data_IF_084573716756
#
_entry.id   IF_084573716756
#
_cell.length_a   1.000
_cell.length_b   1.000
_cell.length_c   1.000
_cell.angle_alpha   90.00
_cell.angle_beta   90.00
_cell.angle_gamma   90.00
#
_symmetry.space_group_name_H-M   'P 1'
#
loop_
_entity.id
_entity.type
_entity.pdbx_description
1 polymer ?
#
# COMPACT_ATOMS: atom_id res chain seq x y z
N UNK A 1 -10.06 -7.19 -16.30
CA UNK A 1 -9.90 -7.64 -15.36
C UNK A 1 -10.83 -7.47 -14.06
N UNK A 2 -10.65 -6.06 -14.15
CA UNK A 2 -11.79 -5.19 -13.14
C UNK A 2 -13.51 -6.11 -12.70
N UNK A 3 -13.89 -6.31 -13.82
CA UNK A 3 -15.50 -6.71 -13.87
C UNK A 3 -15.27 -8.12 -13.44
N UNK A 4 -14.48 -8.96 -13.49
CA UNK A 4 -14.39 -10.25 -12.99
C UNK A 4 -14.41 -10.40 -11.72
N UNK A 5 -13.34 -9.50 -11.19
CA UNK A 5 -13.33 -9.37 -9.61
C UNK A 5 -14.55 -8.87 -9.16
N UNK A 6 -14.78 -8.01 -9.94
CA UNK A 6 -16.38 -7.28 -9.37
C UNK A 6 -17.53 -8.40 -8.99
N UNK A 7 -17.79 -9.19 -10.18
CA UNK A 7 -18.74 -10.17 -9.81
C UNK A 7 -18.05 -11.02 -9.04
N UNK A 8 -16.98 -11.39 -8.69
CA UNK A 8 -16.86 -12.65 -7.53
C UNK A 8 -16.93 -11.61 -6.13
N UNK A 9 -16.79 -10.57 -6.13
CA UNK A 9 -16.83 -9.13 -5.24
C UNK A 9 -18.33 -9.95 -4.80
N UNK A 10 -19.57 -9.24 -5.48
CA UNK A 10 -20.56 -9.23 -5.70
C UNK A 10 -21.73 -10.64 -5.17
N UNK A 11 -20.71 -11.79 -5.72
CA UNK A 11 -20.95 -12.83 -4.90
C UNK A 11 -19.87 -13.65 -3.37
N UNK A 12 -19.69 -12.84 -2.83
CA UNK A 12 -18.83 -12.87 -1.72
C UNK A 12 -19.71 -12.15 -0.39
N UNK A 13 -19.84 -13.20 0.65
CA UNK A 13 -19.75 -12.27 2.11
C UNK A 13 -18.71 -11.44 2.51
N UNK A 14 -17.53 -11.75 1.91
CA UNK A 14 -16.49 -10.40 2.43
C UNK A 14 -15.82 -10.47 1.07
N UNK A 15 -15.03 -9.80 0.60
CA UNK A 15 -14.04 -9.43 -0.36
C UNK A 15 -12.62 -8.81 0.20
N UNK A 16 -11.63 -9.80 0.02
CA UNK A 16 -10.17 -9.51 0.50
C UNK A 16 -9.61 -8.98 -0.51
N UNK A 17 -8.73 -7.83 -0.56
CA UNK A 17 -8.25 -7.40 -1.84
C UNK A 17 -6.43 -7.26 -1.38
N UNK A 18 -6.09 -8.05 -1.99
CA UNK A 18 -4.65 -7.37 -2.34
C UNK A 18 -4.15 -6.91 -3.14
N UNK A 19 -3.37 -5.64 -3.02
CA UNK A 19 -2.74 -4.59 -3.38
C UNK A 19 -1.53 -4.31 -3.33
N UNK A 20 -0.78 -3.45 -3.92
CA UNK A 20 0.71 -2.87 -3.44
C UNK A 20 1.58 -2.66 -4.42
N UNK A 21 3.28 -2.95 -4.37
CA UNK A 21 3.73 -2.91 -5.28
C UNK A 21 4.63 -3.71 -5.49
N UNK A 22 5.79 -4.00 -6.71
CA UNK A 22 6.51 -5.15 -6.93
C UNK A 22 7.84 -4.78 -7.37
N UNK A 23 8.38 -5.35 -6.22
CA UNK A 23 9.88 -5.53 -5.87
C UNK A 23 10.56 -5.81 -6.76
N UNK A 24 10.14 -6.97 -7.44
CA UNK A 24 10.38 -7.48 -8.65
C UNK A 24 11.79 -7.18 -9.78
N UNK A 25 13.06 -7.72 -9.23
CA UNK A 25 14.21 -6.60 -9.77
C UNK A 25 14.31 -6.59 -11.58
N UNK A 26 15.15 -5.72 -11.94
CA UNK A 26 15.61 -5.04 -12.70
C UNK A 26 15.21 -6.21 -14.13
N UNK A 27 14.38 -5.29 -15.31
CA UNK A 27 13.88 -6.03 -16.22
C UNK A 27 14.86 -6.91 -17.26
N UNK A 28 16.17 -6.33 -17.09
CA UNK A 28 17.29 -7.29 -17.51
C UNK A 28 17.74 -9.17 -16.78
N UNK A 29 17.57 -9.16 -15.89
CA UNK A 29 17.71 -10.13 -14.90
C UNK A 29 16.38 -11.12 -14.79
N UNK A 30 15.47 -10.70 -15.44
CA UNK A 30 14.25 -11.47 -15.44
C UNK A 30 14.08 -12.83 -16.57
N UNK A 31 14.17 -14.43 -15.28
CA UNK A 31 14.36 -15.53 -16.16
C UNK A 31 13.05 -16.06 -16.82
N UNK A 32 12.38 -15.11 -17.01
CA UNK A 32 11.15 -15.73 -17.86
C UNK A 32 11.18 -14.97 -19.10
N UNK A 33 10.76 -15.60 -20.15
CA UNK A 33 10.53 -15.32 -21.79
C UNK A 33 9.97 -13.49 -22.13
N UNK A 34 11.19 -13.41 -22.78
CA UNK A 34 10.58 -11.86 -23.49
C UNK A 34 9.22 -11.46 -23.41
N UNK A 35 8.62 -10.58 -22.58
CA UNK A 35 6.95 -10.10 -22.77
C UNK A 35 6.00 -10.50 -21.64
N UNK A 36 6.92 -10.97 -20.40
CA UNK A 36 5.78 -11.37 -19.71
C UNK A 36 6.54 -11.69 -17.92
N UNK A 37 7.66 -10.57 -18.03
CA UNK A 37 8.25 -9.32 -17.32
C UNK A 37 7.33 -8.63 -16.31
N UNK A 38 6.92 -8.39 -15.16
CA UNK A 38 6.07 -7.66 -14.52
C UNK A 38 7.08 -6.50 -14.53
N UNK A 39 7.00 -5.63 -15.00
CA UNK A 39 7.35 -4.22 -14.67
C UNK A 39 8.09 -3.83 -13.19
N UNK A 40 9.12 -3.77 -12.15
CA UNK A 40 9.15 -3.46 -10.99
C UNK A 40 8.47 -1.76 -11.11
N UNK A 41 7.82 -1.85 -9.51
CA UNK A 41 6.94 -0.60 -9.81
C UNK A 41 8.24 0.14 -8.23
N UNK A 42 8.95 -0.26 -7.67
CA UNK A 42 9.64 0.55 -6.56
C UNK A 42 11.12 -0.94 -6.67
N UNK A 43 12.33 -0.51 -6.03
CA UNK A 43 13.28 -1.71 -5.53
C UNK A 43 14.44 -0.85 -5.85
N UNK A 44 15.53 -1.40 -5.72
CA UNK A 44 17.17 -0.60 -5.84
C UNK A 44 16.97 -0.45 -7.28
N UNK A 45 17.47 1.11 -7.31
CA UNK A 45 17.68 1.53 -8.92
C UNK A 45 16.53 1.92 -9.36
N UNK A 46 15.53 2.10 -8.84
CA UNK A 46 13.87 2.09 -8.97
C UNK A 46 13.17 2.78 -8.28
N UNK A 47 12.71 4.05 -8.72
CA UNK A 47 11.88 4.84 -7.99
C UNK A 47 10.91 4.94 -8.17
N UNK A 48 9.69 5.67 -7.36
CA UNK A 48 8.26 5.70 -8.12
C UNK A 48 8.41 7.35 -8.43
N UNK A 49 7.57 7.60 -9.01
CA UNK A 49 7.45 9.01 -9.70
C UNK A 49 6.00 9.73 -8.92
N UNK A 50 5.06 8.65 -8.44
CA UNK A 50 4.07 8.92 -7.65
C UNK A 50 4.02 7.77 -6.49
N UNK A 51 3.38 8.66 -5.64
CA UNK A 51 2.91 7.72 -4.17
C UNK A 51 1.98 6.76 -3.88
N UNK A 52 0.84 7.15 -4.71
CA UNK A 52 -0.82 6.58 -5.11
C UNK A 52 -0.35 5.29 -5.12
N UNK A 53 -1.18 3.81 -5.56
CA UNK A 53 -1.18 2.85 -5.98
C UNK A 53 -0.97 2.77 -7.10
N UNK A 54 0.03 1.72 -7.91
CA UNK A 54 0.67 1.58 -8.90
C UNK A 54 -0.84 1.04 -10.18
N UNK A 55 -0.95 1.86 -11.69
CA UNK A 55 -1.61 1.13 -12.41
C UNK A 55 -2.86 0.88 -12.09
N UNK A 56 -3.83 0.27 -12.30
CA UNK A 56 -5.36 0.23 -12.43
C UNK A 56 -6.00 0.01 -10.81
N UNK A 57 -4.80 -0.46 -9.86
CA UNK A 57 -4.91 -0.38 -8.48
C UNK A 57 -6.02 0.07 -7.72
N UNK A 58 -5.95 0.98 -7.60
CA UNK A 58 -7.12 2.26 -6.95
C UNK A 58 -8.67 1.88 -8.18
N UNK A 59 -8.47 2.02 -9.32
CA UNK A 59 -10.07 2.10 -9.72
C UNK A 59 -10.54 0.30 -9.42
N UNK A 60 -9.71 -0.60 -9.11
CA UNK A 60 -9.93 -2.33 -8.70
C UNK A 60 -10.84 -2.03 -7.54
N UNK A 61 -9.68 -1.03 -6.36
CA UNK A 61 -10.44 -0.94 -4.93
C UNK A 61 -11.93 -0.07 -5.27
N UNK A 62 -12.00 0.97 -5.94
CA UNK A 62 -13.31 1.57 -5.89
C UNK A 62 -14.45 0.88 -6.44
N UNK A 63 -13.91 -0.09 -7.45
CA UNK A 63 -14.96 -0.73 -8.39
C UNK A 63 -15.36 -2.16 -7.13
N UNK A 64 -14.47 -2.62 -6.45
CA UNK A 64 -14.83 -3.80 -5.52
C UNK A 64 -15.39 -3.35 -4.28
N UNK A 65 -15.15 -2.36 -3.71
CA UNK A 65 -15.74 -1.31 -2.32
C UNK A 65 -17.09 -1.27 -3.04
N UNK A 66 -17.48 -0.58 -3.84
CA UNK A 66 -19.15 -0.09 -4.62
C UNK A 66 -19.58 -1.32 -4.60
N UNK A 67 -19.10 -2.54 -5.03
CA UNK A 67 -20.09 -4.05 -5.20
C UNK A 67 -20.09 -4.70 -3.81
N UNK A 68 -18.83 -4.56 -3.00
CA UNK A 68 -18.67 -4.92 -1.38
C UNK A 68 -18.75 -4.66 -0.35
N UNK A 69 -19.12 -3.65 0.26
CA UNK A 69 -19.33 -2.91 1.21
C UNK A 69 -18.29 -3.57 2.56
N UNK A 70 -17.82 -4.76 2.32
CA UNK A 70 -17.71 -5.23 3.41
C UNK A 70 -16.31 -6.10 3.26
N UNK A 71 -15.16 -4.95 2.51
CA UNK A 71 -14.21 -5.13 1.37
C UNK A 71 -12.78 -4.71 2.45
N UNK A 72 -11.91 -5.47 2.80
CA UNK A 72 -10.75 -5.98 3.27
C UNK A 72 -9.72 -5.35 2.23
N UNK A 73 -8.56 -4.95 2.79
CA UNK A 73 -7.57 -4.07 1.74
C UNK A 73 -6.58 -4.62 2.46
N UNK A 74 -5.50 -5.34 2.16
CA UNK A 74 -4.17 -5.74 2.26
C UNK A 74 -3.02 -5.17 1.40
N UNK A 75 -2.31 -3.99 2.01
CA UNK A 75 -1.18 -3.52 1.44
C UNK A 75 -0.02 -4.22 1.34
N UNK A 76 0.59 -4.70 0.32
CA UNK A 76 2.05 -5.26 0.27
C UNK A 76 3.06 -4.52 -0.28
N UNK A 77 3.58 -3.87 0.11
CA UNK A 77 4.63 -2.85 -0.43
C UNK A 77 5.88 -2.32 0.51
N UNK A 78 6.75 -2.03 -0.44
CA UNK A 78 8.14 -1.45 0.17
C UNK A 78 7.96 -0.27 0.65
N UNK A 79 7.90 0.79 -0.08
CA UNK A 79 7.71 2.11 0.46
C UNK A 79 6.05 2.38 1.16
N UNK A 80 6.01 3.62 1.77
CA UNK A 80 4.33 4.20 1.81
C UNK A 80 3.78 4.77 0.41
N UNK A 81 2.24 4.16 0.42
CA UNK A 81 1.26 4.71 -0.63
C UNK A 81 0.40 5.26 0.02
N UNK A 82 0.22 6.77 -0.48
CA UNK A 82 -0.34 7.68 -0.99
C UNK A 82 -1.95 6.89 -0.81
N UNK A 83 -2.48 6.49 0.20
CA UNK A 83 -3.96 5.66 -0.17
C UNK A 83 -5.08 6.41 0.67
N UNK A 84 -5.29 7.64 -0.29
CA UNK A 84 -6.26 9.14 0.43
C UNK A 84 -7.47 8.63 0.11
N UNK A 85 -8.26 8.32 -0.74
CA UNK A 85 -9.65 7.61 -1.62
C UNK A 85 -9.34 6.37 -0.40
N UNK A 86 -8.90 5.47 -0.22
CA UNK A 86 -8.99 4.21 0.29
C UNK A 86 -9.46 4.16 1.80
N UNK A 87 -8.40 5.18 2.57
CA UNK A 87 -8.30 5.25 4.02
C UNK A 87 -10.62 5.93 4.35
N UNK A 88 -10.30 6.85 3.24
CA UNK A 88 -11.89 7.24 3.41
C UNK A 88 -12.72 6.27 3.20
N UNK A 89 -12.74 4.90 2.62
CA UNK A 89 -13.72 4.48 1.82
C UNK A 89 -13.77 3.08 2.24
N UNK A 90 -12.31 2.35 2.46
CA UNK A 90 -12.52 1.20 2.91
C UNK A 90 -12.28 0.89 4.26
N UNK A 91 -13.86 -0.06 4.29
CA UNK A 91 -13.37 -0.58 6.31
C UNK A 91 -12.40 -0.87 6.77
N UNK A 92 -11.63 -1.83 6.52
CA UNK A 92 -10.31 -2.23 7.12
C UNK A 92 -9.24 -2.05 6.33
N UNK A 93 -7.94 -1.90 6.88
CA UNK A 93 -6.82 -1.63 5.59
C UNK A 93 -5.69 -2.69 6.59
N UNK A 94 -5.00 -3.57 6.36
CA UNK A 94 -3.74 -4.08 6.90
C UNK A 94 -2.71 -4.10 6.04
N UNK A 95 -1.83 -3.30 6.41
CA UNK A 95 -0.66 -2.53 5.67
C UNK A 95 0.21 -3.64 6.24
N UNK A 96 0.86 -4.84 5.40
CA UNK A 96 1.46 -5.99 5.75
C UNK A 96 3.28 -5.87 5.26
N UNK A 97 3.30 -4.73 4.24
CA UNK A 97 4.67 -4.44 3.78
C UNK A 97 5.06 -5.35 3.15
N UNK A 98 6.36 -6.14 2.59
CA UNK A 98 7.03 -7.36 2.28
C UNK A 98 7.12 -8.23 3.65
N UNK A 99 6.45 -9.43 3.83
CA UNK A 99 6.09 -10.11 5.15
C UNK A 99 7.14 -11.21 5.05
N UNK A 100 7.95 -11.52 3.51
CA UNK A 100 8.33 -13.00 3.94
C UNK A 100 7.85 -14.03 3.55
N UNK A 101 8.05 -14.94 3.45
CA UNK A 101 7.52 -16.20 3.02
C UNK A 101 6.26 -16.53 4.24
N UNK A 102 6.28 -16.68 5.26
CA UNK A 102 4.77 -16.46 6.73
C UNK A 102 3.94 -15.95 6.07
N UNK A 103 4.43 -14.93 5.40
CA UNK A 103 3.15 -13.58 5.18
C UNK A 103 1.80 -14.23 4.89
N UNK A 104 2.20 -15.13 4.17
CA UNK A 104 0.25 -15.94 4.53
C UNK A 104 -0.23 -16.07 5.61
N UNK A 105 0.30 -16.52 6.77
CA UNK A 105 -0.01 -17.24 7.68
C UNK A 105 -0.25 -16.17 8.81
N UNK A 106 0.73 -15.36 8.67
CA UNK A 106 0.50 -13.92 9.68
C UNK A 106 -1.02 -13.32 9.05
N UNK A 107 -0.82 -12.72 7.87
CA UNK A 107 -1.61 -12.48 7.60
C UNK A 107 -3.18 -12.76 7.42
N UNK A 108 -3.57 -14.20 7.25
CA UNK A 108 -4.31 -14.87 8.00
C UNK A 108 -4.79 -15.11 9.16
N UNK A 109 -3.98 -14.74 10.17
CA UNK A 109 -4.37 -14.78 11.60
C UNK A 109 -4.42 -13.47 12.22
N UNK A 110 -4.37 -12.32 11.40
CA UNK A 110 -4.85 -11.40 11.77
C UNK A 110 -6.30 -11.34 11.05
N UNK A 111 -6.56 -11.64 10.02
CA UNK A 111 -7.71 -11.50 9.32
C UNK A 111 -9.16 -12.61 9.78
N UNK A 112 -8.31 -13.59 10.66
CA UNK A 112 -9.61 -14.47 11.49
C UNK A 112 -9.52 -14.43 12.92
N UNK A 113 -8.24 -13.48 13.40
CA UNK A 113 -8.95 -13.21 14.40
C UNK A 113 -8.09 -13.77 15.35
N UNK A 114 -7.04 -14.65 15.14
CA UNK A 114 -6.34 -15.64 15.72
C UNK A 114 -5.20 -14.63 16.45
N UNK A 115 -4.88 -13.59 15.63
CA UNK A 115 -4.25 -12.44 16.22
C UNK A 115 -4.26 -10.94 16.03
N UNK A 116 -4.52 -10.33 17.25
CA UNK A 116 -4.64 -9.03 17.51
C UNK A 116 -3.21 -7.82 16.74
N UNK A 117 -3.74 -7.50 15.95
CA UNK A 117 -2.64 -6.60 14.77
C UNK A 117 -1.94 -5.54 15.75
N UNK A 118 -0.46 -5.94 16.07
CA UNK A 118 0.02 -4.66 17.49
C UNK A 118 1.37 -4.25 16.84
N UNK A 119 1.65 -4.41 15.08
CA UNK A 119 2.40 -3.36 14.43
C UNK A 119 1.89 -1.83 14.46
N UNK A 120 3.07 -1.36 14.40
CA UNK A 120 3.23 0.09 14.36
C UNK A 120 3.67 0.76 13.17
N UNK A 121 3.45 1.81 12.62
CA UNK A 121 3.96 2.32 11.43
C UNK A 121 5.22 2.74 11.45
N UNK A 122 6.61 2.46 10.93
CA UNK A 122 7.61 2.57 10.89
C UNK A 122 8.23 3.99 10.37
N UNK A 123 7.02 4.46 9.78
CA UNK A 123 7.87 5.74 8.65
C UNK A 123 6.04 6.83 9.00
N UNK A 124 6.26 7.93 8.40
CA UNK A 124 4.74 8.71 8.69
C UNK A 124 4.63 9.07 6.98
N UNK A 125 3.57 8.13 6.97
CA UNK A 125 2.75 8.04 5.59
C UNK A 125 2.40 9.43 4.78
N UNK A 126 3.36 10.22 4.33
CA UNK A 126 2.49 11.54 3.63
C UNK A 126 1.17 11.47 2.60
N UNK A 127 0.53 12.69 2.77
CA UNK A 127 -0.46 12.87 0.84
C UNK A 127 0.43 13.02 -0.05
N UNK A 128 -0.17 12.19 -0.98
CA UNK A 128 0.51 12.42 -2.76
C UNK A 128 0.93 13.62 -2.93
N UNK A 129 0.70 14.94 -2.66
CA UNK A 129 1.28 15.82 -3.06
C UNK A 129 2.41 16.48 -2.13
N UNK A 130 2.68 15.47 -1.62
CA UNK A 130 4.22 15.56 -0.46
C UNK A 130 5.63 15.36 -1.64
N UNK A 131 5.19 14.76 -2.94
CA UNK A 131 6.58 14.76 -3.57
C UNK A 131 6.90 15.97 -4.41
N UNK A 132 6.19 16.87 -4.23
CA UNK A 132 6.84 18.28 -5.09
C UNK A 132 7.86 18.50 -4.20
N UNK A 133 8.37 18.35 -3.38
CA UNK A 133 9.68 18.42 -2.11
C UNK A 133 11.32 17.78 -3.22
N UNK A 134 12.21 18.66 -3.70
CA UNK A 134 13.16 18.14 -3.92
C UNK A 134 14.09 17.51 -3.18
N UNK A 135 14.09 16.42 -3.62
CA UNK A 135 15.04 15.39 -3.22
C UNK A 135 16.46 15.51 -2.99
N UNK A 136 16.68 16.91 -3.42
CA UNK A 136 18.41 17.42 -3.10
C UNK A 136 18.26 18.00 -1.98
N UNK A 137 16.85 18.39 -1.36
CA UNK A 137 17.01 19.50 -0.11
C UNK A 137 16.99 18.64 1.05
N UNK A 138 18.62 18.23 1.50
CA UNK A 138 18.65 17.80 2.90
C UNK A 138 18.51 18.44 4.40
N UNK A 139 17.72 19.68 4.38
CA UNK A 139 17.47 20.57 5.40
C UNK A 139 16.23 19.82 5.48
N UNK A 140 15.83 18.77 6.80
CA UNK A 140 14.51 18.12 7.68
C UNK A 140 13.77 19.15 7.64
N UNK A 141 14.12 20.68 7.53
CA UNK A 141 12.80 21.61 8.72
C UNK A 141 12.09 22.36 7.79
N UNK A 142 13.19 22.74 6.15
CA UNK A 142 12.50 23.20 5.24
C UNK A 142 10.73 23.28 4.59
N UNK A 143 10.28 23.89 4.49
CA UNK A 143 9.06 23.78 4.12
C UNK A 143 8.19 23.19 5.44
N UNK A 144 7.36 22.03 4.59
CA UNK A 144 6.38 21.45 5.47
C UNK A 144 7.65 20.66 7.08
N UNK A 145 8.41 20.30 6.74
CA UNK A 145 9.54 19.37 7.20
C UNK A 145 9.53 18.09 6.99
N UNK A 146 10.47 17.48 7.53
CA UNK A 146 10.19 15.95 7.07
C UNK A 146 10.30 15.14 8.38
N UNK A 147 9.74 13.88 8.10
CA UNK A 147 10.03 12.62 8.92
C UNK A 147 8.85 13.15 10.39
N UNK A 148 8.70 12.21 11.20
CA UNK A 148 8.20 12.39 12.54
C UNK A 148 8.43 13.59 12.99
N UNK A 149 9.84 14.01 13.39
CA UNK A 149 10.08 15.21 13.97
C UNK A 149 10.24 16.64 13.54
N UNK A 150 9.56 16.30 12.27
CA UNK A 150 9.87 17.73 11.75
C UNK A 150 8.69 18.24 10.20
N UNK A 151 7.88 16.86 10.37
CA UNK A 151 6.50 17.13 9.51
C UNK A 151 5.40 18.01 10.34
N UNK A 152 4.87 19.09 9.85
CA UNK A 152 4.30 20.17 10.59
C UNK A 152 2.96 20.15 9.94
N UNK A 153 2.96 19.06 8.38
CA UNK A 153 1.44 18.95 7.87
C UNK A 153 0.57 17.61 8.60
N UNK A 154 -0.36 17.91 7.78
CA UNK A 154 -0.84 16.31 8.68
C UNK A 154 -0.85 15.37 7.29
N UNK A 155 -0.24 14.24 8.08
CA UNK A 155 0.32 12.81 7.16
C UNK A 155 -1.42 12.20 7.06
N UNK A 156 -1.63 11.16 6.06
CA UNK A 156 -2.19 10.31 6.07
C UNK A 156 -2.25 9.24 7.13
N UNK A 157 -1.23 9.18 7.67
CA UNK A 157 -0.81 8.24 8.86
C UNK A 157 0.85 8.63 9.83
N UNK A 158 0.34 9.10 11.14
CA UNK A 158 1.70 9.31 11.38
C UNK A 158 2.43 7.92 12.02
N UNK A 159 3.94 8.44 12.18
CA UNK A 159 4.93 7.39 12.74
C UNK A 159 4.06 6.75 13.78
N UNK A 160 4.17 5.28 13.94
CA UNK A 160 3.74 4.75 15.49
C UNK A 160 2.18 4.48 15.30
N UNK A 161 1.61 5.18 14.50
CA UNK A 161 -0.16 4.88 14.06
C UNK A 161 -0.39 3.54 13.64
N UNK A 162 -1.23 2.83 14.56
CA UNK A 162 -1.34 1.05 14.72
C UNK A 162 -3.10 0.56 15.35
N UNK A 163 -3.58 -0.12 15.54
CA UNK A 163 -4.66 -0.63 16.29
C UNK A 163 -3.70 -0.84 17.38
N UNK A 164 -4.35 -0.19 18.83
CA UNK A 164 -4.26 -0.54 19.95
C UNK A 164 -4.72 -1.20 20.66
N UNK A 165 -5.06 -2.57 21.26
CA UNK A 165 -6.03 -2.97 22.03
C UNK A 165 -5.18 -3.24 23.06
#
# INVERSE_FOLDING_TARGET
MIPAAVAAAVAADVAVLFVGTNPAGNVASCPTPPGKCVKTTEGEAVDRISLGLPGVQSELVQAVVQANPRTVLVMMNAGPLAIEWEKLHVPAIVEGYFPGEMGGDAIAAVLYGDHAPAGRLPVTIYPANYTTRNMTDYNLTNHEGTTHLHYTGRPLWPFGWGMVR
#
